data_IF_409522517408
#
_entry.id   IF_409522517408
#
_cell.length_a   1.000
_cell.length_b   1.000
_cell.length_c   1.000
_cell.angle_alpha   90.00
_cell.angle_beta   90.00
_cell.angle_gamma   90.00
#
_symmetry.space_group_name_H-M   'P 1'
#
loop_
_entity.id
_entity.type
_entity.pdbx_description
1 polymer ?
#
# COMPACT_ATOMS: atom_id res chain seq x y z
N UNK A 1 -1.00 -52.42 -8.67
CA UNK A 1 -1.21 -50.85 -9.47
C UNK A 1 0.54 -51.70 -10.59
N UNK A 2 -0.23 -51.36 -11.56
CA UNK A 2 0.62 -51.86 -12.63
C UNK A 2 1.52 -50.17 -13.13
N UNK A 3 3.12 -50.51 -13.63
CA UNK A 3 4.08 -50.00 -13.42
C UNK A 3 3.63 -48.79 -14.29
N UNK A 4 2.85 -49.22 -15.39
CA UNK A 4 2.37 -47.61 -16.63
C UNK A 4 0.83 -46.98 -15.73
N UNK A 5 0.57 -47.44 -14.27
CA UNK A 5 -0.71 -46.37 -14.09
C UNK A 5 0.12 -46.03 -13.01
N UNK A 6 1.65 -46.19 -12.32
CA UNK A 6 2.38 -44.54 -11.70
C UNK A 6 3.39 -44.20 -12.50
N UNK A 7 3.57 -44.51 -13.82
CA UNK A 7 4.08 -43.79 -14.47
C UNK A 7 3.06 -42.67 -15.24
N UNK A 8 1.88 -42.64 -15.76
CA UNK A 8 1.14 -42.06 -15.81
C UNK A 8 0.28 -40.63 -14.64
N UNK A 9 0.44 -41.44 -13.46
CA UNK A 9 -0.06 -40.52 -12.36
C UNK A 9 1.34 -39.37 -12.29
N UNK A 10 2.74 -40.03 -12.63
CA UNK A 10 4.08 -39.15 -12.55
C UNK A 10 4.19 -37.49 -13.50
N UNK A 11 3.60 -38.92 -14.64
CA UNK A 11 3.48 -37.34 -15.94
C UNK A 11 2.28 -36.76 -15.72
N UNK A 12 1.14 -36.50 -14.90
CA UNK A 12 0.19 -36.16 -15.30
C UNK A 12 0.78 -34.71 -13.93
N UNK A 13 1.46 -35.21 -12.69
CA UNK A 13 1.94 -34.11 -11.85
C UNK A 13 2.96 -33.56 -12.63
N UNK A 14 4.07 -34.09 -12.97
CA UNK A 14 4.94 -33.10 -13.45
C UNK A 14 4.48 -32.30 -14.50
N UNK A 15 3.04 -32.26 -15.20
CA UNK A 15 2.42 -31.42 -16.23
C UNK A 15 1.88 -30.22 -15.19
N UNK A 16 1.26 -30.70 -13.86
CA UNK A 16 0.80 -29.44 -12.90
C UNK A 16 1.93 -28.97 -12.67
N UNK A 17 3.06 -29.36 -12.11
CA UNK A 17 4.34 -28.96 -11.54
C UNK A 17 4.78 -27.46 -12.76
N UNK A 18 4.97 -27.81 -13.65
CA UNK A 18 4.64 -27.37 -15.04
C UNK A 18 3.74 -26.16 -15.67
N UNK A 19 2.70 -26.67 -15.24
CA UNK A 19 1.91 -25.25 -15.44
C UNK A 19 2.03 -24.55 -14.43
N UNK A 20 2.36 -24.51 -12.63
CA UNK A 20 2.29 -23.89 -11.59
C UNK A 20 3.66 -23.11 -11.77
N UNK A 21 4.39 -23.57 -12.15
CA UNK A 21 5.79 -22.95 -12.42
C UNK A 21 5.42 -21.56 -13.39
N UNK A 22 4.75 -21.99 -14.55
CA UNK A 22 4.60 -21.16 -15.54
C UNK A 22 3.81 -20.05 -14.97
N UNK A 23 2.62 -20.26 -14.41
CA UNK A 23 2.23 -19.48 -13.78
C UNK A 23 2.34 -18.52 -12.77
N UNK A 24 3.80 -18.83 -11.72
CA UNK A 24 4.46 -17.78 -11.07
C UNK A 24 5.54 -17.14 -11.89
N UNK A 25 6.29 -17.83 -12.88
CA UNK A 25 6.93 -16.69 -13.69
C UNK A 25 5.89 -15.84 -13.81
N UNK A 26 4.88 -15.77 -14.41
CA UNK A 26 4.17 -14.63 -15.31
C UNK A 26 3.62 -13.44 -14.49
N UNK A 27 3.05 -14.21 -12.87
CA UNK A 27 3.27 -13.32 -11.77
C UNK A 27 4.20 -12.39 -11.26
N UNK A 28 5.51 -12.54 -11.22
CA UNK A 28 6.71 -12.05 -10.89
C UNK A 28 7.32 -11.02 -12.35
N UNK A 29 6.98 -11.81 -13.25
CA UNK A 29 6.85 -10.16 -14.13
C UNK A 29 5.86 -9.64 -14.43
N UNK A 30 4.57 -10.01 -13.96
CA UNK A 30 3.76 -8.70 -13.77
C UNK A 30 4.06 -7.81 -12.72
N UNK A 31 4.59 -8.64 -11.21
CA UNK A 31 5.28 -7.55 -10.10
C UNK A 31 6.34 -7.01 -10.86
N UNK A 32 7.29 -7.50 -11.28
CA UNK A 32 8.64 -6.55 -12.01
C UNK A 32 7.72 -5.40 -12.75
N UNK A 33 7.26 -5.34 -13.53
CA UNK A 33 6.74 -3.98 -13.94
C UNK A 33 5.82 -3.29 -13.19
N UNK A 34 5.39 -3.70 -12.47
CA UNK A 34 4.68 -3.03 -11.85
C UNK A 34 5.10 -2.00 -10.49
N UNK A 35 6.55 -3.02 -10.34
CA UNK A 35 7.71 -2.34 -9.58
C UNK A 35 8.88 -1.35 -10.35
N UNK A 36 8.78 -1.64 -11.24
CA UNK A 36 9.27 -0.58 -12.92
C UNK A 36 8.57 0.57 -12.86
N UNK A 37 6.84 0.50 -12.47
CA UNK A 37 6.24 1.81 -12.60
C UNK A 37 6.62 2.61 -11.48
N UNK A 38 6.59 2.14 -10.68
CA UNK A 38 6.99 2.99 -9.00
C UNK A 38 8.35 3.91 -9.39
N UNK A 39 8.39 5.40 -9.07
CA UNK A 39 9.69 5.71 -9.54
C UNK A 39 10.64 5.65 -8.10
N UNK A 40 11.60 5.35 -8.34
CA UNK A 40 12.33 4.94 -7.59
C UNK A 40 13.14 6.38 -6.82
N UNK A 41 12.33 6.26 -5.49
CA UNK A 41 13.45 7.19 -4.95
C UNK A 41 14.18 6.64 -3.75
N UNK A 42 14.84 6.24 -4.24
CA UNK A 42 16.21 5.39 -3.70
C UNK A 42 17.74 5.90 -3.46
N UNK A 43 17.86 6.87 -3.46
CA UNK A 43 19.73 6.81 -3.44
C UNK A 43 19.58 8.94 -3.14
N UNK A 44 20.33 8.55 -1.50
CA UNK A 44 21.58 9.47 -0.99
C UNK A 44 20.95 10.10 0.09
N UNK A 45 21.59 10.07 1.15
CA UNK A 45 21.10 10.60 2.68
C UNK A 45 22.23 11.90 2.31
N UNK A 46 21.98 13.09 2.95
CA UNK A 46 22.95 13.14 4.50
C UNK A 46 22.41 13.32 5.68
N UNK A 47 22.33 13.36 6.69
CA UNK A 47 22.80 13.74 7.92
C UNK A 47 22.69 15.29 8.36
N UNK A 48 22.01 15.47 9.19
CA UNK A 48 22.04 16.34 9.74
C UNK A 48 20.53 17.22 11.20
N UNK A 49 20.38 17.05 12.09
CA UNK A 49 19.79 17.48 12.91
C UNK A 49 19.57 19.45 12.30
N UNK A 50 18.40 20.08 12.53
CA UNK A 50 17.97 20.71 13.84
C UNK A 50 16.46 21.35 14.05
N UNK A 51 15.86 21.57 14.63
CA UNK A 51 14.66 21.53 15.53
C UNK A 51 14.38 23.26 15.71
N UNK A 52 13.48 23.79 15.47
CA UNK A 52 12.39 24.50 15.13
C UNK A 52 12.20 25.67 14.75
N UNK A 53 11.63 26.55 13.73
CA UNK A 53 10.60 27.57 13.87
C UNK A 53 9.72 27.80 12.48
N UNK A 54 8.59 28.71 12.96
CA UNK A 54 7.49 29.14 12.33
C UNK A 54 7.78 30.16 11.20
N UNK A 55 7.58 30.01 10.40
CA UNK A 55 6.29 30.77 9.15
C UNK A 55 6.22 30.73 8.37
N UNK A 56 4.94 30.87 8.33
CA UNK A 56 4.62 31.19 6.51
C UNK A 56 4.91 31.88 5.44
N UNK A 57 4.88 31.58 3.94
CA UNK A 57 5.65 31.70 2.99
C UNK A 57 5.03 30.83 1.81
N UNK A 58 3.26 30.91 1.26
CA UNK A 58 3.36 30.69 -0.28
C UNK A 58 4.55 31.71 -1.42
N UNK A 59 5.06 30.96 -2.10
CA UNK A 59 4.69 31.52 -3.71
C UNK A 59 4.68 30.26 -4.55
N UNK A 60 3.44 30.24 -5.51
CA UNK A 60 3.45 29.57 -6.83
C UNK A 60 5.10 29.10 -7.09
N UNK A 61 4.79 27.94 -7.55
CA UNK A 61 5.56 27.01 -8.33
C UNK A 61 4.58 25.79 -8.81
N UNK A 62 3.84 25.86 -9.97
CA UNK A 62 3.34 25.12 -10.65
C UNK A 62 4.22 23.80 -11.38
N UNK A 63 5.13 22.85 -10.07
CA UNK A 63 5.29 21.76 -10.62
C UNK A 63 5.12 20.70 -10.55
N UNK A 64 5.10 19.95 -11.20
CA UNK A 64 4.53 18.87 -11.57
C UNK A 64 4.22 18.15 -10.20
N UNK A 65 3.10 17.56 -10.23
CA UNK A 65 2.69 17.29 -8.53
C UNK A 65 3.74 16.10 -8.42
N UNK A 66 4.23 16.63 -7.03
CA UNK A 66 5.63 15.47 -6.06
C UNK A 66 4.65 14.58 -5.14
N UNK A 67 4.88 13.58 -5.56
CA UNK A 67 4.46 12.26 -4.80
C UNK A 67 5.31 12.08 -3.58
N UNK A 68 5.12 12.05 -2.24
CA UNK A 68 6.65 11.91 -1.21
C UNK A 68 5.59 10.13 -0.66
N UNK A 69 6.41 9.25 -0.20
CA UNK A 69 5.96 8.19 0.19
C UNK A 69 6.70 8.06 1.38
N UNK A 70 6.04 8.11 2.82
CA UNK A 70 6.43 8.16 4.17
C UNK A 70 6.77 6.66 4.93
N UNK A 71 7.46 6.46 5.17
CA UNK A 71 8.12 5.19 5.55
C UNK A 71 7.43 5.18 7.41
N UNK A 72 7.12 6.14 7.77
CA UNK A 72 6.91 6.10 8.84
C UNK A 72 5.30 7.19 8.95
N UNK A 73 4.43 6.60 9.92
CA UNK A 73 3.12 7.32 10.41
C UNK A 73 3.61 8.88 10.84
N UNK A 74 4.68 8.94 11.45
CA UNK A 74 4.49 9.82 12.60
C UNK A 74 5.17 11.23 11.31
N UNK A 75 5.99 10.58 9.92
CA UNK A 75 6.42 11.48 9.19
C UNK A 75 5.33 12.39 8.64
N UNK A 76 4.48 11.27 8.23
CA UNK A 76 2.88 11.63 7.28
C UNK A 76 2.07 12.58 8.26
N UNK A 77 1.89 11.86 9.48
CA UNK A 77 0.94 12.97 10.30
C UNK A 77 1.49 14.67 10.29
N UNK A 78 2.70 14.75 10.53
CA UNK A 78 3.55 15.99 10.67
C UNK A 78 3.30 16.80 9.56
N UNK A 79 3.81 15.75 8.25
CA UNK A 79 3.77 16.47 7.20
C UNK A 79 1.98 16.86 6.33
N UNK A 80 1.11 16.44 6.70
CA UNK A 80 -0.44 16.40 6.42
C UNK A 80 -0.85 16.92 7.33
N UNK A 81 -0.74 17.64 8.57
CA UNK A 81 -1.25 18.30 9.59
C UNK A 81 -2.27 19.30 8.86
N UNK A 82 -3.75 19.24 9.09
CA UNK A 82 -4.48 20.33 7.92
C UNK A 82 -4.56 19.78 6.63
N UNK A 83 -4.16 18.75 6.00
CA UNK A 83 -4.94 18.13 4.72
C UNK A 83 -5.69 19.10 3.80
N UNK A 84 -5.40 19.29 2.64
CA UNK A 84 -7.03 19.72 1.86
C UNK A 84 -7.64 18.77 1.60
N UNK A 85 -7.96 17.29 1.42
CA UNK A 85 -8.26 16.08 1.08
C UNK A 85 -6.93 15.04 1.69
N UNK A 86 -7.86 13.81 2.31
CA UNK A 86 -7.54 12.79 2.32
C UNK A 86 -8.22 11.63 1.42
N UNK A 87 -7.34 10.78 0.98
CA UNK A 87 -8.02 9.57 0.63
C UNK A 87 -7.58 8.41 1.40
N UNK A 88 -8.13 6.81 1.82
CA UNK A 88 -7.41 6.23 1.80
C UNK A 88 -8.43 5.09 1.60
N UNK A 89 -7.57 3.69 0.76
CA UNK A 89 -8.37 2.64 0.48
C UNK A 89 -7.68 0.91 1.24
N UNK A 90 -8.65 0.30 1.41
CA UNK A 90 -7.60 -0.80 1.88
C UNK A 90 -8.29 -1.82 0.92
N UNK A 91 -6.66 -2.62 0.60
CA UNK A 91 -7.00 -4.20 -0.16
C UNK A 91 -5.65 -4.97 0.60
N UNK A 92 -5.75 -5.11 1.56
CA UNK A 92 -4.26 -5.74 1.92
C UNK A 92 -3.44 -5.16 2.63
N UNK A 93 -3.73 -3.83 2.24
CA UNK A 93 -2.71 -2.81 2.81
C UNK A 93 -3.68 -1.59 2.81
N UNK A 94 -3.50 -0.98 4.10
CA UNK A 94 -4.11 0.65 4.31
C UNK A 94 -3.28 1.48 3.44
N UNK A 95 -4.03 2.01 2.43
CA UNK A 95 -3.37 3.05 1.56
C UNK A 95 -4.24 4.24 1.89
N UNK A 96 -3.24 5.23 2.23
CA UNK A 96 -3.82 6.91 3.23
C UNK A 96 -2.48 7.66 2.52
N UNK A 97 -3.36 8.63 1.80
CA UNK A 97 -2.91 9.60 0.55
C UNK A 97 -3.85 11.31 1.31
N UNK A 98 -2.52 12.12 1.19
CA UNK A 98 -3.23 13.19 1.78
C UNK A 98 -2.69 14.13 0.55
N UNK A 99 -3.08 15.12 0.20
CA UNK A 99 -3.27 16.18 -1.10
C UNK A 99 -2.92 17.82 -0.10
N UNK A 100 -1.81 18.40 0.00
CA UNK A 100 -1.15 19.43 0.59
C UNK A 100 -0.77 20.79 -0.23
N UNK A 101 -1.38 21.29 -1.01
CA UNK A 101 -1.16 22.61 -1.94
C UNK A 101 -0.77 21.75 -3.18
N UNK A 102 0.55 20.95 -3.67
CA UNK A 102 1.34 20.43 -5.23
C UNK A 102 1.88 19.04 -4.31
N UNK A 103 1.83 19.28 -3.35
CA UNK A 103 2.40 17.79 -2.56
C UNK A 103 1.30 16.55 -2.42
N UNK A 104 1.79 15.40 -3.29
CA UNK A 104 0.73 14.48 -2.69
C UNK A 104 1.73 13.67 -1.72
N UNK A 105 0.98 13.21 0.13
CA UNK A 105 2.31 12.22 0.73
C UNK A 105 1.28 11.12 0.64
N UNK A 106 1.67 9.70 0.75
CA UNK A 106 1.68 8.71 0.63
C UNK A 106 1.68 7.78 2.21
N UNK A 107 0.98 6.99 2.38
CA UNK A 107 1.24 5.89 4.12
C UNK A 107 1.01 4.78 3.36
N UNK A 108 1.93 4.01 3.81
CA UNK A 108 0.77 2.39 3.11
C UNK A 108 1.54 1.61 4.07
N UNK A 109 0.91 0.80 4.61
CA UNK A 109 0.47 -0.22 5.70
C UNK A 109 0.09 -1.33 5.54
N UNK A 110 0.86 -2.74 5.87
CA UNK A 110 -0.32 -4.11 5.68
C UNK A 110 -0.97 -4.47 6.61
N UNK A 111 -1.55 -4.54 6.34
CA UNK A 111 -3.15 -5.21 7.73
C UNK A 111 -2.53 -6.47 7.48
N UNK A 112 -2.79 -6.54 9.09
CA UNK A 112 -2.25 -8.39 9.50
C UNK A 112 -2.71 -8.92 9.07
N UNK A 113 -2.00 -10.08 8.16
CA UNK A 113 -3.23 -11.43 8.12
C UNK A 113 -2.43 -12.55 9.01
N UNK A 114 -3.63 -13.40 9.26
CA UNK A 114 -3.08 -14.52 10.32
C UNK A 114 -3.96 -15.34 9.52
N UNK A 115 -3.41 -16.48 9.19
CA UNK A 115 -3.73 -17.85 8.74
C UNK A 115 -3.86 -18.78 9.82
N UNK A 116 -5.15 -19.30 10.11
CA UNK A 116 -5.45 -20.66 11.04
C UNK A 116 -6.10 -21.82 10.69
N UNK A 117 -6.27 -23.10 11.41
CA UNK A 117 -6.95 -23.53 10.57
C UNK A 117 -8.11 -23.68 12.16
N UNK A 118 -9.42 -23.86 11.39
CA UNK A 118 -10.82 -24.23 12.42
C UNK A 118 -10.47 -25.56 12.94
N UNK A 119 -11.47 -26.49 13.83
CA UNK A 119 -11.41 -27.82 14.41
C UNK A 119 -11.26 -28.31 13.39
N UNK A 120 -12.37 -28.53 12.24
CA UNK A 120 -12.52 -29.40 11.10
C UNK A 120 -11.33 -29.52 10.00
N UNK A 121 -10.36 -28.81 10.42
CA UNK A 121 -8.98 -29.04 9.54
C UNK A 121 -8.96 -27.95 8.09
N UNK A 122 -10.30 -27.20 8.53
CA UNK A 122 -10.46 -25.98 7.13
C UNK A 122 -9.42 -24.55 7.31
N UNK A 123 -8.46 -24.49 6.08
CA UNK A 123 -7.94 -23.67 6.80
C UNK A 123 -8.69 -22.10 6.71
N UNK A 124 -8.69 -21.27 7.24
CA UNK A 124 -9.55 -19.92 7.32
C UNK A 124 -8.11 -18.86 7.48
N UNK A 125 -8.31 -17.83 6.47
CA UNK A 125 -8.20 -16.34 6.84
C UNK A 125 -8.28 -15.58 6.86
N UNK A 126 -7.63 -14.91 7.86
CA UNK A 126 -8.51 -13.72 9.17
C UNK A 126 -7.57 -12.73 8.97
N UNK A 127 -7.84 -11.62 8.31
CA UNK A 127 -7.98 -10.02 7.95
C UNK A 127 -8.46 -8.87 8.72
N UNK A 128 -7.89 -8.13 9.07
CA UNK A 128 -8.12 -6.92 10.01
C UNK A 128 -9.00 -6.10 8.84
N UNK A 129 -10.42 -6.40 9.21
CA UNK A 129 -11.25 -5.84 8.09
C UNK A 129 -11.65 -4.50 9.57
N UNK A 130 -11.36 -3.41 9.14
CA UNK A 130 -11.14 -1.89 9.93
C UNK A 130 -12.50 -1.40 9.23
N UNK A 131 -13.55 -0.69 10.18
CA UNK A 131 -14.50 -0.31 9.66
C UNK A 131 -14.24 1.07 9.30
N UNK A 132 -14.73 1.57 7.64
CA UNK A 132 -14.81 2.80 7.21
C UNK A 132 -14.77 4.29 7.74
N UNK A 133 -15.44 4.05 9.07
CA UNK A 133 -15.91 5.19 9.80
C UNK A 133 -15.35 4.72 11.39
N UNK A 134 -14.39 4.19 11.44
CA UNK A 134 -13.58 3.92 12.14
C UNK A 134 -12.30 4.82 11.62
N UNK A 135 -11.68 4.37 10.50
CA UNK A 135 -10.83 4.96 9.89
C UNK A 135 -10.61 6.31 10.14
N UNK A 136 -12.23 7.09 9.40
CA UNK A 136 -12.33 8.14 8.95
C UNK A 136 -12.34 9.33 10.45
N UNK A 137 -12.86 8.28 11.32
CA UNK A 137 -12.54 9.16 12.64
C UNK A 137 -10.67 8.91 13.58
N UNK A 138 -10.21 8.01 13.03
CA UNK A 138 -9.35 8.26 13.86
C UNK A 138 -8.11 8.83 12.90
N UNK A 139 -8.75 9.21 11.52
CA UNK A 139 -7.37 9.81 10.57
C UNK A 139 -7.88 11.62 11.17
N UNK A 140 -9.08 11.54 10.85
CA UNK A 140 -9.71 12.84 11.92
C UNK A 140 -8.89 13.86 12.91
N UNK A 141 -8.98 12.70 14.05
CA UNK A 141 -8.22 13.16 15.46
C UNK A 141 -6.51 13.53 14.56
N UNK A 142 -5.55 11.93 14.02
CA UNK A 142 -4.91 12.08 13.97
C UNK A 142 -4.56 13.34 13.45
N UNK A 143 -4.96 13.62 11.75
CA UNK A 143 -4.23 14.67 10.97
C UNK A 143 -4.61 15.67 11.37
N UNK A 144 -5.64 16.26 12.36
CA UNK A 144 -6.47 17.24 12.43
C UNK A 144 -7.37 18.01 11.51
N UNK A 145 -8.02 16.95 10.61
CA UNK A 145 -9.02 17.35 9.26
C UNK A 145 -10.00 16.48 9.28
N UNK A 146 -10.80 17.68 9.19
CA UNK A 146 -12.51 17.07 9.70
C UNK A 146 -13.08 16.05 8.58
N UNK A 147 -13.74 15.07 9.00
CA UNK A 147 -14.01 14.02 8.07
C UNK A 147 -15.10 14.24 7.15
N UNK A 148 -15.34 15.04 6.60
CA UNK A 148 -15.94 16.01 5.32
C UNK A 148 -14.81 15.64 3.94
N UNK A 149 -13.53 15.66 5.06
CA UNK A 149 -12.54 15.90 3.48
C UNK A 149 -11.58 14.81 3.83
N UNK A 150 -12.33 13.60 4.27
CA UNK A 150 -11.82 12.11 4.21
C UNK A 150 -12.87 11.43 3.57
N UNK A 151 -12.25 10.67 2.42
CA UNK A 151 -12.94 9.91 1.16
C UNK A 151 -12.31 8.39 1.64
N UNK A 152 -13.17 7.52 1.37
CA UNK A 152 -12.78 5.91 1.17
C UNK A 152 -12.44 6.38 -0.87
N UNK A 153 -11.80 5.74 -0.57
CA UNK A 153 -10.84 5.56 -2.51
C UNK A 153 -9.86 5.84 -2.71
N UNK A 154 -9.84 6.18 -4.07
CA UNK A 154 -8.56 6.03 -4.32
C UNK A 154 -7.93 7.70 -5.01
N UNK A 155 -7.05 8.68 -4.78
CA UNK A 155 -6.87 9.55 -5.28
C UNK A 155 -5.66 9.44 -6.52
N UNK A 156 -6.18 9.96 -7.60
CA UNK A 156 -5.42 9.57 -9.20
C UNK A 156 -5.33 11.51 -9.76
N UNK A 157 -3.94 11.06 -10.09
CA UNK A 157 -3.89 12.67 -10.86
C UNK A 157 -3.67 11.94 -12.61
N UNK A 158 -4.39 12.82 -13.62
CA UNK A 158 -4.29 12.80 -14.95
C UNK A 158 -2.53 12.69 -15.31
N UNK A 159 -2.69 12.04 -16.27
CA UNK A 159 -1.29 11.40 -16.60
C UNK A 159 -0.82 12.50 -17.55
#
# INVERSE_FOLDING_TARGET
MSDSEKMNALDFVINVLREHEKNLDALISKLEELLAGLPTAIAETPEAEEKPEEARKTPKAAGAPVNIVCESWSDFKEACNGAEIITFHQNGILSVKALQGNIMYEYREALPTQIGSLQCGIPVRLQANLDASEIKKTLSRELSVPENRIIKGEMQFPK
#
